data_IF_603044727524
#
_entry.id   IF_603044727524
#
_cell.length_a   1.000
_cell.length_b   1.000
_cell.length_c   1.000
_cell.angle_alpha   90.00
_cell.angle_beta   90.00
_cell.angle_gamma   90.00
#
_symmetry.space_group_name_H-M   'P 1'
#
loop_
_entity.id
_entity.type
_entity.pdbx_description
1 polymer ?
#
# COMPACT_ATOMS: atom_id res chain seq x y z
N UNK A 1 43.58 -49.99 25.25
CA UNK A 1 42.62 -49.54 26.03
C UNK A 1 43.35 -48.07 26.43
N UNK A 2 42.62 -47.14 26.23
CA UNK A 2 42.18 -46.01 27.08
C UNK A 2 40.37 -45.72 26.86
N UNK A 3 40.49 -46.11 28.07
CA UNK A 3 38.77 -45.89 28.84
C UNK A 3 38.33 -44.88 29.00
N UNK A 4 37.74 -43.93 27.51
CA UNK A 4 36.86 -42.81 28.05
C UNK A 4 36.55 -42.93 29.45
N UNK A 5 36.47 -42.52 30.44
CA UNK A 5 36.56 -42.96 32.20
C UNK A 5 35.00 -41.85 32.95
N UNK A 6 34.89 -40.94 31.90
CA UNK A 6 33.36 -40.29 32.39
C UNK A 6 32.60 -39.33 31.44
N UNK A 7 31.07 -39.92 31.44
CA UNK A 7 29.95 -39.02 30.59
C UNK A 7 31.09 -37.54 30.95
N UNK A 8 31.75 -37.34 31.85
CA UNK A 8 31.68 -35.50 32.47
C UNK A 8 32.94 -35.28 31.38
N UNK A 9 33.56 -35.87 31.33
CA UNK A 9 34.66 -35.71 30.71
C UNK A 9 34.67 -35.32 29.04
N UNK A 10 33.11 -36.06 28.36
CA UNK A 10 32.36 -35.63 27.33
C UNK A 10 31.77 -34.20 27.03
N UNK A 11 31.09 -34.12 28.25
CA UNK A 11 30.51 -32.68 28.83
C UNK A 11 31.41 -31.60 29.15
N UNK A 12 32.60 -31.89 29.08
CA UNK A 12 33.61 -30.85 29.60
C UNK A 12 34.34 -30.25 28.26
N UNK A 13 34.23 -30.91 27.36
CA UNK A 13 34.56 -30.70 26.25
C UNK A 13 33.85 -29.56 25.13
N UNK A 14 32.16 -29.80 25.46
CA UNK A 14 31.20 -28.84 25.34
C UNK A 14 31.22 -27.84 26.35
N UNK A 15 32.09 -26.50 26.35
CA UNK A 15 32.33 -25.30 26.57
C UNK A 15 30.88 -25.13 26.59
N UNK A 16 30.08 -24.69 27.54
CA UNK A 16 28.28 -23.88 27.69
C UNK A 16 28.78 -22.13 27.29
N UNK A 17 29.20 -21.85 25.92
CA UNK A 17 29.30 -20.50 25.24
C UNK A 17 27.92 -20.60 24.90
N UNK A 18 26.48 -19.93 25.24
CA UNK A 18 25.69 -20.06 25.36
C UNK A 18 25.44 -18.60 24.23
N UNK A 19 26.30 -18.48 23.63
CA UNK A 19 26.16 -17.33 22.62
C UNK A 19 24.88 -16.97 21.92
N UNK A 20 24.18 -16.41 21.54
CA UNK A 20 22.76 -15.85 20.44
C UNK A 20 23.87 -15.89 18.92
N UNK A 21 24.36 -16.56 18.31
CA UNK A 21 25.10 -16.40 16.96
C UNK A 21 23.90 -16.00 15.92
N UNK A 22 24.38 -14.69 14.99
CA UNK A 22 23.95 -14.10 14.01
C UNK A 22 24.07 -13.91 12.83
N UNK A 23 24.03 -15.14 11.98
CA UNK A 23 24.66 -15.23 10.60
C UNK A 23 24.41 -14.45 9.79
N UNK A 24 25.80 -13.46 9.13
CA UNK A 24 25.67 -12.75 8.80
C UNK A 24 27.06 -12.22 8.21
N UNK A 25 27.00 -11.33 6.92
CA UNK A 25 28.05 -10.81 6.12
C UNK A 25 28.68 -9.42 6.61
N UNK A 26 30.03 -9.48 6.94
CA UNK A 26 30.57 -8.27 7.73
C UNK A 26 30.86 -7.42 6.61
N UNK A 27 30.57 -6.35 6.32
CA UNK A 27 30.21 -4.93 5.29
C UNK A 27 30.67 -3.68 6.28
N UNK A 28 30.70 -2.88 5.42
CA UNK A 28 30.84 -0.83 5.43
C UNK A 28 30.05 -0.63 4.93
N UNK A 29 29.35 -0.01 5.81
CA UNK A 29 28.26 0.85 5.02
C UNK A 29 27.86 2.41 5.98
N UNK A 30 28.60 3.47 5.30
CA UNK A 30 29.17 4.82 5.75
C UNK A 30 30.14 5.15 6.30
N UNK A 31 31.09 4.35 6.23
CA UNK A 31 32.67 4.38 6.78
C UNK A 31 32.53 3.58 8.68
N UNK A 32 31.03 2.96 8.57
CA UNK A 32 30.92 1.96 9.69
C UNK A 32 30.97 0.70 9.22
N UNK A 33 31.09 -0.55 10.38
CA UNK A 33 31.08 -1.54 10.52
C UNK A 33 29.63 -1.88 10.05
N UNK A 34 28.90 -2.96 9.59
CA UNK A 34 28.27 -3.55 9.65
C UNK A 34 27.70 -5.07 9.24
N UNK A 35 26.74 -5.30 9.82
CA UNK A 35 26.77 -6.93 9.54
C UNK A 35 24.97 -6.87 8.64
N UNK A 36 25.19 -7.48 7.72
CA UNK A 36 24.24 -7.61 6.74
C UNK A 36 23.12 -9.80 7.08
N UNK A 37 22.44 -9.48 7.80
CA UNK A 37 21.50 -10.72 8.04
C UNK A 37 20.27 -10.80 7.69
N UNK A 38 19.73 -11.92 7.36
CA UNK A 38 18.25 -12.12 7.33
C UNK A 38 17.88 -13.42 8.47
N UNK A 39 17.02 -13.08 9.53
CA UNK A 39 16.84 -13.51 10.41
C UNK A 39 15.38 -13.59 10.42
N UNK A 40 14.67 -15.00 10.91
CA UNK A 40 13.51 -15.36 11.59
C UNK A 40 12.67 -14.61 13.24
N UNK A 41 11.26 -13.99 12.62
CA UNK A 41 11.04 -13.00 13.47
C UNK A 41 10.96 -13.94 15.02
N UNK A 42 11.15 -14.89 15.48
CA UNK A 42 11.16 -15.87 16.48
C UNK A 42 12.64 -15.72 17.06
N UNK A 43 13.55 -14.95 16.29
CA UNK A 43 15.16 -14.40 16.88
C UNK A 43 14.71 -13.07 17.49
N UNK A 44 14.99 -12.75 16.49
CA UNK A 44 14.49 -11.16 16.57
C UNK A 44 14.08 -10.66 18.08
N UNK A 45 12.50 -10.82 18.00
CA UNK A 45 12.26 -10.90 19.56
C UNK A 45 12.76 -10.95 20.90
N UNK A 46 13.78 -12.11 21.21
CA UNK A 46 14.71 -12.42 21.98
C UNK A 46 15.85 -11.02 21.87
N UNK A 47 16.35 -10.41 20.79
CA UNK A 47 17.46 -9.84 20.33
C UNK A 47 17.43 -8.24 20.25
N UNK A 48 16.77 -8.15 20.19
CA UNK A 48 16.58 -5.95 20.32
C UNK A 48 16.09 -5.73 21.69
N UNK A 49 15.99 -4.01 21.72
CA UNK A 49 15.69 -3.49 22.80
C UNK A 49 15.35 -2.27 21.75
N UNK A 50 14.34 -1.26 22.43
CA UNK A 50 13.88 -0.05 21.73
C UNK A 50 14.48 1.01 23.03
N UNK A 51 15.45 2.01 22.41
CA UNK A 51 15.93 3.20 23.13
C UNK A 51 15.07 3.90 23.12
N UNK A 52 14.11 4.85 23.89
CA UNK A 52 13.20 5.82 23.41
C UNK A 52 14.04 7.21 23.68
N UNK A 53 15.47 7.34 24.23
CA UNK A 53 16.04 8.42 23.87
C UNK A 53 16.77 8.61 22.43
N UNK A 54 16.53 7.68 21.69
CA UNK A 54 16.88 7.80 20.29
C UNK A 54 15.78 7.84 19.11
N UNK A 55 14.44 6.94 19.86
CA UNK A 55 13.40 6.75 18.98
C UNK A 55 12.61 7.81 19.37
N UNK A 56 11.63 7.93 18.18
CA UNK A 56 10.16 8.53 18.64
C UNK A 56 9.25 7.71 18.93
N UNK A 57 7.70 7.90 20.07
CA UNK A 57 6.77 7.06 19.99
C UNK A 57 6.35 6.41 19.12
N UNK A 58 5.50 5.37 18.90
CA UNK A 58 4.86 4.50 17.81
C UNK A 58 3.50 5.41 17.57
N UNK A 59 3.16 5.63 16.60
CA UNK A 59 2.03 6.53 15.93
C UNK A 59 1.33 4.78 15.58
N UNK A 60 -0.60 5.26 16.83
CA UNK A 60 -1.18 4.45 16.28
C UNK A 60 -1.99 3.61 14.59
N UNK A 61 -2.21 4.81 14.20
CA UNK A 61 -2.65 4.81 12.27
C UNK A 61 -1.53 4.13 11.69
N UNK A 62 -0.12 3.95 11.90
CA UNK A 62 0.96 3.53 11.33
C UNK A 62 1.06 1.94 11.35
N UNK A 63 0.27 1.48 12.52
CA UNK A 63 1.19 0.46 13.22
C UNK A 63 -0.34 -0.22 12.56
N UNK A 64 -1.71 -0.10 12.68
CA UNK A 64 -2.70 -0.33 12.41
C UNK A 64 -2.89 -1.10 11.14
N UNK A 65 -2.13 0.20 10.02
CA UNK A 65 -2.00 -0.21 8.85
C UNK A 65 -0.80 -1.05 8.82
N UNK A 66 0.17 -1.73 9.60
CA UNK A 66 1.38 -2.52 9.35
C UNK A 66 0.95 -3.90 9.50
N UNK A 67 -0.15 -3.85 10.41
CA UNK A 67 -1.17 -5.05 11.41
C UNK A 67 -1.82 -5.53 10.12
N UNK A 68 -2.54 -4.69 9.05
CA UNK A 68 -3.24 -5.21 8.35
C UNK A 68 -2.61 -5.96 6.74
N UNK A 69 -1.30 -5.21 6.26
CA UNK A 69 -0.37 -5.54 5.76
C UNK A 69 0.19 -7.05 6.44
N UNK A 70 0.58 -7.41 7.51
CA UNK A 70 0.94 -8.33 8.10
C UNK A 70 0.04 -10.00 7.51
N UNK A 71 -1.54 -9.36 8.32
CA UNK A 71 -2.41 -10.10 7.96
C UNK A 71 -2.68 -10.57 6.95
N UNK A 72 -2.19 -10.10 5.40
CA UNK A 72 -2.52 -10.29 4.39
C UNK A 72 -1.61 -11.58 4.12
N UNK A 73 -0.27 -11.49 4.84
CA UNK A 73 0.52 -12.82 4.33
C UNK A 73 -0.36 -13.94 5.40
N UNK A 74 -0.49 -13.89 6.95
CA UNK A 74 -1.00 -14.82 7.65
C UNK A 74 -2.36 -15.60 7.31
N UNK A 75 -3.63 -14.50 6.49
CA UNK A 75 -4.67 -15.30 6.31
C UNK A 75 -4.80 -15.79 5.07
N UNK A 76 -4.01 -14.62 4.01
CA UNK A 76 -4.11 -14.99 2.26
C UNK A 76 -3.27 -15.64 1.79
N UNK A 77 -1.91 -15.87 2.30
CA UNK A 77 -0.98 -16.77 2.20
C UNK A 77 0.21 -15.74 0.46
N UNK A 78 -0.52 -14.26 1.00
CA UNK A 78 -0.27 -13.21 0.09
C UNK A 78 1.20 -12.89 0.22
N UNK A 79 2.17 -12.65 -0.63
CA UNK A 79 3.81 -12.90 -0.53
C UNK A 79 3.90 -11.55 0.19
N UNK A 80 4.37 -11.00 1.07
CA UNK A 80 4.72 -9.32 1.59
C UNK A 80 5.74 -9.13 1.94
N UNK A 81 6.49 -7.85 1.61
CA UNK A 81 7.98 -7.12 1.74
C UNK A 81 8.07 -6.29 2.81
N UNK A 82 8.98 -6.32 3.35
CA UNK A 82 9.70 -4.85 4.34
C UNK A 82 10.91 -4.42 3.84
N UNK A 83 10.91 -3.38 4.24
CA UNK A 83 12.19 -2.84 4.22
C UNK A 83 13.19 -3.48 5.39
N UNK A 84 14.69 -3.62 5.64
CA UNK A 84 15.31 -4.35 6.67
C UNK A 84 15.30 -3.09 7.71
N UNK A 85 15.45 -4.05 8.80
CA UNK A 85 15.30 -3.33 10.41
C UNK A 85 16.91 -3.34 10.25
N UNK A 86 17.30 -2.11 11.01
CA UNK A 86 18.28 -1.14 11.26
C UNK A 86 18.72 -1.52 12.94
N UNK A 87 19.78 -1.98 13.17
CA UNK A 87 20.06 -2.69 14.88
C UNK A 87 21.59 -1.43 14.83
N UNK A 88 21.67 -1.15 15.97
CA UNK A 88 23.21 -0.71 16.47
C UNK A 88 22.74 -1.74 17.63
N UNK A 89 24.34 -2.30 17.46
CA UNK A 89 25.18 -3.40 18.70
C UNK A 89 25.81 -2.76 19.50
N UNK A 90 26.10 -1.11 19.57
CA UNK A 90 27.04 -0.15 21.05
C UNK A 90 28.19 -0.67 21.16
N UNK A 91 28.76 -1.68 20.32
CA UNK A 91 30.03 -2.36 20.74
C UNK A 91 29.81 -3.96 21.08
N UNK A 92 28.68 -4.56 21.27
CA UNK A 92 28.05 -5.55 21.89
C UNK A 92 28.47 -6.78 21.12
N UNK A 93 28.34 -7.77 21.70
CA UNK A 93 29.20 -9.22 20.94
C UNK A 93 30.69 -8.74 19.91
N UNK A 94 31.10 -10.03 19.48
CA UNK A 94 32.15 -10.26 18.70
C UNK A 94 31.40 -10.49 17.32
N UNK A 95 32.31 -10.34 16.48
CA UNK A 95 32.06 -10.97 15.13
C UNK A 95 33.08 -12.04 15.08
N UNK A 96 32.71 -13.24 14.45
CA UNK A 96 33.73 -14.79 14.05
C UNK A 96 33.62 -14.95 12.97
N UNK A 97 35.02 -14.07 12.15
CA UNK A 97 34.83 -14.23 10.61
C UNK A 97 35.17 -16.15 10.20
N UNK A 98 35.35 -16.63 10.95
CA UNK A 98 35.34 -18.23 10.59
C UNK A 98 34.10 -18.68 10.34
N UNK A 99 32.93 -18.42 11.30
CA UNK A 99 31.53 -18.76 11.09
C UNK A 99 30.87 -17.89 10.23
N UNK A 100 31.24 -16.55 10.05
CA UNK A 100 30.33 -15.58 9.74
C UNK A 100 29.25 -15.36 10.30
N UNK A 101 29.75 -15.12 11.75
CA UNK A 101 28.50 -14.80 12.79
C UNK A 101 28.71 -13.93 13.32
N UNK A 102 28.04 -12.69 13.85
CA UNK A 102 28.30 -11.64 15.35
C UNK A 102 27.26 -12.53 16.39
N UNK A 103 28.54 -13.20 17.14
CA UNK A 103 28.32 -13.66 18.70
C UNK A 103 27.83 -12.45 19.68
N UNK A 104 26.41 -13.03 20.16
CA UNK A 104 25.88 -12.21 21.44
C UNK A 104 26.05 -12.82 22.63
N UNK A 105 26.18 -12.19 23.48
CA UNK A 105 26.17 -12.99 24.98
C UNK A 105 24.45 -12.89 25.42
N UNK A 106 23.85 -14.00 25.76
CA UNK A 106 22.37 -13.54 26.43
C UNK A 106 21.93 -12.56 27.00
N UNK A 107 22.24 -11.85 27.59
CA UNK A 107 22.27 -10.18 28.16
C UNK A 107 22.27 -9.39 27.18
N UNK A 108 23.40 -9.31 26.07
CA UNK A 108 23.32 -8.55 24.97
C UNK A 108 22.29 -8.28 23.99
N UNK A 109 22.05 -6.90 24.04
CA UNK A 109 21.10 -6.65 22.82
C UNK A 109 21.14 -5.84 21.74
N UNK A 110 20.53 -5.88 20.79
CA UNK A 110 20.62 -4.67 19.96
C UNK A 110 19.82 -3.59 19.70
N UNK A 111 19.94 -2.54 19.30
CA UNK A 111 18.89 -1.26 20.10
C UNK A 111 18.67 -0.91 18.65
N UNK A 112 17.25 -0.51 18.06
CA UNK A 112 16.60 -0.53 17.25
C UNK A 112 16.71 0.64 16.49
N UNK A 113 17.53 1.59 15.50
CA UNK A 113 17.83 2.28 14.60
C UNK A 113 16.46 2.61 13.66
N UNK A 114 16.11 1.64 13.10
CA UNK A 114 15.15 1.64 12.28
C UNK A 114 14.06 0.78 12.31
N UNK A 115 12.61 0.54 11.90
CA UNK A 115 11.88 -0.63 11.99
C UNK A 115 10.49 -0.95 13.13
N UNK A 116 11.36 -0.08 13.80
CA UNK A 116 10.23 -0.03 15.45
C UNK A 116 8.63 0.20 15.15
N UNK A 117 7.96 0.57 14.14
CA UNK A 117 6.52 -0.02 14.36
C UNK A 117 6.27 -0.61 13.27
N UNK A 118 7.58 -1.84 12.64
CA UNK A 118 7.18 -2.70 12.23
C UNK A 118 7.57 -4.09 12.73
N UNK A 119 8.44 -4.18 14.05
CA UNK A 119 8.68 -5.16 15.03
C UNK A 119 7.13 -4.94 15.99
N UNK A 120 7.17 -3.94 16.37
CA UNK A 120 5.68 -3.82 17.46
C UNK A 120 4.60 -4.20 16.46
N UNK A 121 4.46 -4.26 15.56
CA UNK A 121 3.57 -4.70 14.42
C UNK A 121 3.16 -6.53 14.66
N UNK A 122 4.39 -6.93 14.31
CA UNK A 122 4.56 -8.44 14.51
C UNK A 122 4.27 -8.75 15.87
N UNK A 123 4.83 -7.99 17.40
CA UNK A 123 5.04 -8.36 18.36
C UNK A 123 3.27 -8.37 18.91
N UNK A 124 2.50 -7.06 18.34
CA UNK A 124 1.31 -7.26 19.00
C UNK A 124 0.15 -8.34 18.04
N UNK A 125 0.62 -8.61 16.70
CA UNK A 125 -0.25 -9.93 16.53
C UNK A 125 0.08 -10.62 16.74
N UNK A 126 1.51 -11.26 17.11
CA UNK A 126 1.91 -12.67 18.40
C UNK A 126 1.00 -12.47 19.42
N UNK A 127 1.15 -11.37 20.29
CA UNK A 127 0.33 -10.99 21.16
C UNK A 127 -0.86 -11.37 21.62
N UNK A 128 -1.66 -11.23 20.22
CA UNK A 128 -3.22 -11.39 20.13
C UNK A 128 -3.60 -12.50 19.47
N UNK A 129 -2.89 -13.42 18.29
CA UNK A 129 -2.51 -14.82 18.56
C UNK A 129 -2.54 -15.27 19.67
N UNK A 130 -1.26 -15.26 20.43
CA UNK A 130 -1.52 -16.29 21.66
C UNK A 130 -2.60 -15.79 22.74
N UNK A 131 -3.12 -15.03 22.85
CA UNK A 131 -4.41 -14.85 23.58
C UNK A 131 -5.43 -15.48 22.81
N UNK A 132 -5.69 -15.45 22.01
CA UNK A 132 -6.79 -16.33 21.25
C UNK A 132 -6.72 -17.33 21.10
N UNK A 133 -5.62 -17.88 21.05
CA UNK A 133 -5.28 -19.21 21.41
C UNK A 133 -5.34 -19.98 22.88
N UNK A 134 -5.20 -19.23 23.45
CA UNK A 134 -5.33 -19.70 25.25
C UNK A 134 -7.23 -19.44 24.94
N UNK A 135 -7.75 -18.57 24.71
CA UNK A 135 -9.05 -18.73 24.47
C UNK A 135 -9.99 -19.79 23.78
N UNK A 136 -9.31 -20.15 23.03
CA UNK A 136 -9.69 -21.35 21.70
C UNK A 136 -9.51 -22.68 22.73
N UNK A 137 -8.12 -22.93 23.65
CA UNK A 137 -7.88 -23.66 24.40
C UNK A 137 -8.86 -23.86 25.37
N UNK A 138 -9.52 -23.01 26.00
CA UNK A 138 -10.33 -22.89 27.42
C UNK A 138 -11.95 -23.40 26.57
N UNK A 139 -12.20 -23.08 25.86
CA UNK A 139 -13.21 -23.90 25.03
C UNK A 139 -13.37 -24.93 24.10
N UNK A 140 -12.20 -25.76 24.09
CA UNK A 140 -11.95 -26.60 22.95
C UNK A 140 -12.23 -26.86 21.69
N UNK A 141 -12.03 -25.39 21.33
CA UNK A 141 -12.26 -25.14 20.14
C UNK A 141 -11.20 -25.84 19.01
N UNK A 142 -10.39 -27.24 18.69
CA UNK A 142 -9.53 -27.39 18.21
C UNK A 142 -9.07 -27.07 16.91
N UNK A 143 -10.11 -27.19 16.02
CA UNK A 143 -9.87 -26.18 14.76
C UNK A 143 -9.27 -25.02 14.51
N UNK A 144 -9.82 -24.55 15.50
CA UNK A 144 -9.35 -22.94 15.94
C UNK A 144 -7.79 -23.03 16.51
N UNK A 145 -7.92 -23.44 16.78
CA UNK A 145 -6.29 -23.76 17.18
C UNK A 145 -5.63 -24.06 16.36
N UNK A 146 -5.39 -25.15 16.01
CA UNK A 146 -4.95 -25.86 14.72
C UNK A 146 -4.36 -24.44 13.52
N UNK A 147 -5.69 -23.90 13.31
CA UNK A 147 -5.27 -22.41 12.47
C UNK A 147 -4.60 -21.44 13.09
N UNK A 148 -4.76 -20.93 14.02
CA UNK A 148 -4.22 -20.23 15.04
C UNK A 148 -2.38 -20.26 14.96
N UNK A 149 -2.39 -22.15 15.14
CA UNK A 149 -0.84 -22.21 15.95
C UNK A 149 -0.50 -22.47 14.42
N UNK A 150 -0.60 -22.41 12.98
CA UNK A 150 -0.09 -22.36 11.68
C UNK A 150 -0.06 -20.77 11.61
N UNK A 151 -0.96 -20.00 11.62
CA UNK A 151 -0.70 -18.81 11.89
C UNK A 151 0.80 -18.46 12.78
N UNK A 152 0.68 -18.79 14.25
CA UNK A 152 2.35 -18.38 14.93
C UNK A 152 3.16 -18.89 14.25
N UNK A 153 3.40 -20.14 13.54
CA UNK A 153 4.53 -20.81 12.91
C UNK A 153 4.77 -19.52 11.85
N UNK A 154 4.17 -19.32 11.03
CA UNK A 154 3.91 -18.29 9.73
C UNK A 154 5.08 -17.22 10.10
N UNK A 155 4.51 -16.55 11.41
CA UNK A 155 4.63 -15.42 12.10
C UNK A 155 6.13 -15.53 12.63
N UNK A 156 6.68 -16.53 13.27
CA UNK A 156 7.69 -16.54 13.88
C UNK A 156 8.79 -17.23 12.68
N UNK A 157 8.38 -18.01 11.67
CA UNK A 157 9.20 -18.15 10.32
C UNK A 157 10.11 -16.96 9.40
N UNK A 158 8.89 -15.50 9.86
CA UNK A 158 8.70 -14.46 8.47
C UNK A 158 10.58 -14.35 8.81
N UNK A 159 10.83 -14.39 7.36
CA UNK A 159 12.27 -13.82 7.40
C UNK A 159 12.16 -12.26 7.57
N UNK A 160 13.16 -11.77 7.93
CA UNK A 160 13.30 -10.26 7.77
C UNK A 160 14.85 -10.05 7.71
N UNK A 161 14.75 -9.44 6.98
CA UNK A 161 16.46 -8.75 6.00
C UNK A 161 16.86 -7.51 7.66
N UNK A 162 17.98 -7.73 8.08
CA UNK A 162 18.74 -6.81 8.96
C UNK A 162 19.80 -6.21 8.59
N UNK A 163 20.02 -4.88 9.12
CA UNK A 163 21.53 -4.27 8.98
C UNK A 163 21.64 -3.88 10.37
N UNK A 164 22.78 -4.89 10.92
CA UNK A 164 23.79 -4.14 12.37
C UNK A 164 24.66 -3.30 12.27
N UNK A 165 24.78 -2.03 12.97
CA UNK A 165 25.79 -1.68 12.94
C UNK A 165 26.91 -1.87 14.13
N UNK A 166 28.22 -1.86 14.12
CA UNK A 166 28.56 -2.75 15.50
C UNK A 166 28.79 -1.93 16.35
N UNK A 167 29.60 -1.01 16.07
CA UNK A 167 30.26 0.01 17.08
C UNK A 167 29.79 1.58 16.37
N UNK A 168 28.48 2.18 17.24
CA UNK A 168 28.18 3.53 16.55
C UNK A 168 27.10 3.76 18.24
N UNK A 169 28.07 5.10 18.43
CA UNK A 169 27.16 5.66 19.83
C UNK A 169 25.87 6.63 19.43
N UNK A 170 25.37 6.42 20.78
CA UNK A 170 23.83 7.25 20.82
C UNK A 170 23.55 8.46 19.67
N UNK A 171 24.61 9.44 19.53
CA UNK A 171 24.85 10.09 19.11
C UNK A 171 24.56 9.96 17.51
N UNK A 172 25.84 9.05 17.09
CA UNK A 172 25.50 8.09 15.59
C UNK A 172 24.26 7.69 15.19
N UNK A 173 23.63 7.47 16.17
CA UNK A 173 22.38 6.68 15.98
C UNK A 173 21.17 7.65 15.74
N UNK A 174 20.95 8.65 16.64
CA UNK A 174 20.17 9.42 16.11
C UNK A 174 20.51 10.50 15.60
N UNK A 175 21.80 10.71 14.32
CA UNK A 175 22.11 10.87 13.06
C UNK A 175 21.28 10.23 12.57
N UNK A 176 21.68 8.63 12.37
CA UNK A 176 21.08 8.22 11.34
C UNK A 176 19.79 7.95 11.43
N UNK A 177 19.45 7.88 12.33
CA UNK A 177 17.89 8.11 12.08
C UNK A 177 17.34 9.28 11.60
N UNK A 178 17.68 9.93 12.20
CA UNK A 178 17.18 11.15 11.13
C UNK A 178 17.83 11.21 9.79
N UNK A 179 18.79 10.75 9.90
CA UNK A 179 19.20 10.70 7.80
C UNK A 179 17.85 10.00 7.10
N UNK A 180 18.34 8.42 8.08
CA UNK A 180 16.44 7.83 7.11
C UNK A 180 15.97 8.26 7.34
N UNK A 181 15.09 8.91 8.16
CA UNK A 181 13.98 9.79 8.16
C UNK A 181 14.05 10.72 7.11
N UNK A 182 15.02 11.79 7.18
CA UNK A 182 14.98 12.95 6.39
C UNK A 182 15.71 12.98 4.81
N UNK A 183 16.32 12.23 4.49
CA UNK A 183 17.00 11.76 3.19
C UNK A 183 16.58 11.19 2.13
N UNK A 184 15.68 10.16 2.23
CA UNK A 184 15.16 9.86 1.54
C UNK A 184 13.88 10.60 0.97
N UNK A 185 14.23 11.15 0.01
CA UNK A 185 13.32 12.00 -1.50
C UNK A 185 11.91 11.13 -0.99
N UNK A 186 11.09 11.84 -0.58
CA UNK A 186 9.57 11.16 -0.53
C UNK A 186 9.22 11.21 -2.21
N UNK A 187 9.19 9.66 -2.86
CA UNK A 187 8.41 9.79 -3.86
C UNK A 187 7.16 10.57 -3.74
N UNK A 188 7.07 12.01 -4.89
CA UNK A 188 5.87 12.37 -4.45
C UNK A 188 4.82 11.81 -5.72
N UNK A 189 3.91 12.28 -6.36
CA UNK A 189 3.21 12.48 -7.28
C UNK A 189 3.02 10.91 -7.49
N UNK A 190 3.15 10.38 -8.92
CA UNK A 190 2.57 9.21 -9.29
C UNK A 190 3.30 7.67 -8.87
N UNK A 191 4.32 8.13 -8.83
CA UNK A 191 5.52 7.34 -7.86
C UNK A 191 4.96 6.68 -6.90
N UNK A 192 4.22 7.58 -6.04
CA UNK A 192 3.67 7.32 -4.44
C UNK A 192 3.03 6.72 -4.97
N UNK A 193 1.69 6.86 -5.80
CA UNK A 193 0.61 6.32 -5.65
C UNK A 193 1.00 4.64 -6.50
N UNK A 194 1.97 4.25 -7.31
CA UNK A 194 2.37 3.49 -8.23
C UNK A 194 3.19 2.48 -6.89
N UNK A 195 3.17 2.54 -5.55
CA UNK A 195 4.19 2.00 -4.94
C UNK A 195 3.16 0.98 -4.53
N UNK A 196 2.09 1.59 -4.45
CA UNK A 196 0.72 0.51 -3.52
C UNK A 196 -0.19 -0.14 -5.09
N UNK A 197 0.88 -0.95 -5.60
CA UNK A 197 0.43 -1.77 -6.90
C UNK A 197 -0.31 -2.84 -6.58
N UNK A 198 -0.70 -3.16 -5.09
CA UNK A 198 -2.06 -4.05 -4.90
C UNK A 198 -3.26 -4.16 -4.80
N UNK A 199 -3.31 -2.76 -4.34
CA UNK A 199 -4.50 -2.14 -4.10
C UNK A 199 -5.76 -2.47 -5.28
N UNK A 200 -7.06 -3.05 -5.44
CA UNK A 200 -8.01 -3.30 -6.38
C UNK A 200 -8.02 -2.04 -7.55
N UNK A 201 -8.10 -0.97 -7.65
CA UNK A 201 -8.46 0.80 -8.22
C UNK A 201 -6.56 0.44 -8.50
N UNK A 202 -5.85 0.67 -8.35
CA UNK A 202 -4.45 0.54 -8.45
C UNK A 202 -3.72 -0.36 -9.91
N UNK A 203 -4.33 -1.85 -9.27
CA UNK A 203 -4.47 -3.06 -10.45
C UNK A 203 -5.27 -2.48 -11.43
N UNK A 204 -6.45 -2.32 -11.52
CA UNK A 204 -7.03 -1.60 -12.39
C UNK A 204 -6.78 -0.45 -13.32
N UNK A 205 -6.48 0.42 -12.55
CA UNK A 205 -6.07 1.94 -13.28
C UNK A 205 -4.70 1.39 -13.93
N UNK A 206 -3.45 0.82 -14.02
CA UNK A 206 -2.56 -0.12 -13.93
C UNK A 206 -2.85 -0.91 -15.55
N UNK A 207 -3.94 -2.01 -15.37
CA UNK A 207 -4.29 -2.28 -16.19
C UNK A 207 -4.90 -1.82 -17.25
N UNK A 208 -5.66 -0.80 -17.33
CA UNK A 208 -6.55 -0.03 -18.32
C UNK A 208 -5.53 0.90 -18.86
N UNK A 209 -5.02 1.52 -17.94
CA UNK A 209 -3.47 2.55 -18.63
C UNK A 209 -2.77 1.57 -20.00
N UNK A 210 -2.88 0.62 -19.50
CA UNK A 210 -1.24 -0.24 -20.14
C UNK A 210 -2.37 -0.91 -21.28
N UNK A 211 -3.26 -1.63 -21.23
CA UNK A 211 -4.22 -1.73 -22.01
C UNK A 211 -5.47 -1.39 -23.11
N UNK A 212 -6.11 -0.64 -22.22
CA UNK A 212 -7.06 0.46 -22.83
C UNK A 212 -6.79 1.43 -24.20
N UNK A 213 -7.35 1.09 -25.68
CA UNK A 213 -6.84 1.70 -26.39
C UNK A 213 -7.38 3.64 -26.09
N UNK A 214 -8.38 3.96 -25.29
CA UNK A 214 -8.67 4.82 -25.21
C UNK A 214 -7.67 5.75 -23.89
N UNK A 215 -6.67 5.08 -23.26
CA UNK A 215 -5.73 5.93 -22.28
C UNK A 215 -4.49 6.00 -23.23
N UNK A 216 -4.41 5.44 -24.57
CA UNK A 216 -3.11 5.81 -24.92
C UNK A 216 -3.52 7.26 -26.06
N UNK A 217 -4.88 7.53 -26.31
CA UNK A 217 -5.46 8.71 -26.68
C UNK A 217 -5.75 9.96 -25.95
N UNK A 218 -6.40 9.17 -24.11
CA UNK A 218 -6.23 9.96 -23.34
C UNK A 218 -4.77 10.67 -22.61
N UNK A 219 -3.63 10.16 -22.93
CA UNK A 219 -2.83 9.89 -22.67
C UNK A 219 -2.50 10.07 -20.79
N UNK A 220 -2.03 9.15 -20.39
CA UNK A 220 -1.93 8.95 -18.62
C UNK A 220 -0.62 9.02 -18.14
N UNK A 221 -0.14 10.13 -17.29
CA UNK A 221 1.17 10.09 -16.79
C UNK A 221 1.21 8.83 -15.47
N UNK A 222 2.04 8.12 -15.63
CA UNK A 222 2.45 7.00 -14.27
C UNK A 222 3.22 7.50 -13.45
N UNK A 223 4.47 8.07 -14.11
CA UNK A 223 5.87 7.79 -13.72
C UNK A 223 6.58 9.02 -13.49
N UNK A 224 5.59 10.34 -13.15
CA UNK A 224 5.93 11.43 -12.81
C UNK A 224 5.91 12.06 -11.31
N UNK A 225 7.14 12.27 -10.81
CA UNK A 225 7.39 12.95 -9.57
C UNK A 225 6.81 14.03 -9.06
N UNK A 226 6.81 14.98 -9.66
CA UNK A 226 6.25 16.27 -9.00
C UNK A 226 5.21 16.91 -9.64
N UNK A 227 4.09 16.05 -10.50
CA UNK A 227 2.83 16.48 -11.40
C UNK A 227 3.02 16.08 -12.68
N UNK A 228 2.00 16.23 -13.39
CA UNK A 228 1.40 15.52 -14.58
C UNK A 228 2.34 16.67 -15.35
N UNK A 229 3.37 15.83 -16.48
CA UNK A 229 4.07 16.34 -17.58
C UNK A 229 3.30 17.28 -18.52
N UNK A 230 3.50 17.93 -19.17
CA UNK A 230 2.48 18.61 -19.98
C UNK A 230 1.86 17.82 -21.36
N UNK A 231 2.85 17.08 -22.04
CA UNK A 231 2.49 16.25 -22.68
C UNK A 231 1.08 15.46 -22.52
N UNK A 232 0.47 14.79 -21.04
CA UNK A 232 -0.27 14.22 -20.28
C UNK A 232 -1.64 15.01 -19.69
N UNK A 233 -2.66 14.47 -20.40
CA UNK A 233 -4.07 14.79 -19.76
C UNK A 233 -4.46 14.14 -18.65
N UNK A 234 -3.97 13.07 -18.33
CA UNK A 234 -4.52 12.25 -17.13
C UNK A 234 -3.10 12.22 -16.13
N UNK A 235 -3.67 12.14 -14.71
CA UNK A 235 -2.23 11.57 -14.16
C UNK A 235 -2.61 10.48 -13.69
N UNK A 236 -2.09 9.37 -13.42
CA UNK A 236 -2.29 8.19 -12.30
C UNK A 236 -3.25 8.11 -10.85
N UNK A 237 -2.96 9.27 -10.61
CA UNK A 237 -3.77 9.66 -9.01
C UNK A 237 -5.40 9.85 -9.78
N UNK A 238 -4.94 10.69 -10.45
CA UNK A 238 -6.71 11.29 -11.09
C UNK A 238 -7.22 10.11 -11.56
N UNK A 239 -6.78 9.07 -12.53
CA UNK A 239 -7.39 8.00 -13.11
C UNK A 239 -7.96 6.75 -11.85
N UNK A 240 -7.56 6.94 -10.71
CA UNK A 240 -7.81 5.93 -9.43
C UNK A 240 -8.79 6.87 -9.41
N UNK A 241 -8.85 8.14 -8.81
CA UNK A 241 -9.78 8.82 -8.12
C UNK A 241 -11.08 9.01 -9.31
N UNK A 242 -11.25 8.77 -10.63
CA UNK A 242 -12.44 8.64 -11.40
C UNK A 242 -12.65 7.14 -11.51
N UNK A 243 -11.68 5.90 -11.32
CA UNK A 243 -12.45 4.96 -11.12
C UNK A 243 -13.23 4.69 -9.61
N UNK A 244 -12.78 5.41 -8.58
CA UNK A 244 -13.12 5.40 -7.48
C UNK A 244 -14.73 5.62 -7.28
N UNK A 245 -14.46 7.14 -7.95
CA UNK A 245 -15.95 7.97 -8.33
C UNK A 245 -17.14 6.99 -9.05
N UNK A 246 -16.46 6.45 -10.18
CA UNK A 246 -17.28 6.33 -10.95
C UNK A 246 -17.90 4.19 -10.69
N UNK A 247 -16.92 4.15 -9.16
CA UNK A 247 -17.71 2.44 -8.87
C UNK A 247 -18.12 2.46 -7.52
N UNK A 248 -17.56 3.46 -6.63
CA UNK A 248 -18.09 3.97 -5.68
C UNK A 248 -19.16 4.55 -5.54
N UNK A 249 -19.06 5.78 -6.44
CA UNK A 249 -19.96 6.88 -6.31
C UNK A 249 -19.52 8.16 -5.04
N UNK A 250 -18.40 7.89 -4.98
CA UNK A 250 -17.65 8.22 -3.29
C UNK A 250 -16.07 8.73 -4.44
N UNK A 251 -15.62 10.16 -3.36
CA UNK A 251 -13.92 10.59 -3.44
C UNK A 251 -13.45 9.59 -3.05
N UNK A 252 -12.02 9.09 -3.72
CA UNK A 252 -11.26 8.26 -3.10
C UNK A 252 -10.86 8.30 -1.91
N UNK A 253 -10.95 9.28 -0.66
CA UNK A 253 -11.01 9.39 0.58
C UNK A 253 -11.43 8.73 1.66
N UNK A 254 -12.80 8.28 0.71
CA UNK A 254 -13.68 6.97 1.49
C UNK A 254 -14.18 5.53 0.67
N UNK A 255 -12.66 5.49 -0.12
CA UNK A 255 -13.31 4.19 -0.79
C UNK A 255 -13.37 3.37 0.16
N UNK A 256 -14.20 2.06 0.16
CA UNK A 256 -14.18 1.13 0.98
C UNK A 256 -13.25 -0.35 0.28
N UNK A 257 -13.77 -0.52 -1.30
CA UNK A 257 -13.90 -1.53 -2.34
C UNK A 257 -12.49 -1.58 -2.04
N UNK A 258 -11.34 -0.54 -1.90
CA UNK A 258 -9.93 -0.53 -2.58
C UNK A 258 -9.02 -1.29 -1.45
N UNK A 259 -9.28 -2.35 -1.47
CA UNK A 259 -8.50 -3.38 -0.79
C UNK A 259 -7.13 -3.99 -1.42
N UNK A 260 -6.76 -5.36 -1.13
CA UNK A 260 -5.89 -5.99 -1.20
C UNK A 260 -6.17 -7.80 -1.81
N UNK A 261 -7.91 -7.54 -1.25
CA UNK A 261 -8.62 -8.77 -2.04
C UNK A 261 -9.45 -8.57 -2.66
N UNK A 262 -9.28 -9.42 -3.85
CA UNK A 262 -10.67 -9.28 -4.95
C UNK A 262 -10.37 -10.16 -5.87
N UNK A 263 -11.22 -10.98 -6.84
CA UNK A 263 -11.08 -11.99 -7.92
C UNK A 263 -10.79 -11.35 -9.17
N UNK A 264 -9.74 -12.29 -10.02
CA UNK A 264 -9.60 -11.76 -11.17
C UNK A 264 -10.77 -11.28 -12.10
N UNK A 265 -12.07 -11.88 -12.12
CA UNK A 265 -12.64 -11.68 -12.96
C UNK A 265 -13.65 -10.36 -12.09
N UNK A 266 -13.54 -9.86 -10.93
CA UNK A 266 -14.07 -8.77 -10.43
C UNK A 266 -12.94 -7.67 -11.39
N UNK A 267 -11.75 -8.00 -11.13
CA UNK A 267 -10.84 -7.12 -11.95
C UNK A 267 -11.15 -6.59 -13.22
N UNK A 268 -11.52 -8.12 -14.40
CA UNK A 268 -11.57 -8.17 -15.07
C UNK A 268 -12.93 -7.40 -15.96
N UNK A 269 -13.85 -7.06 -15.44
CA UNK A 269 -15.36 -7.17 -15.74
C UNK A 269 -15.02 -5.51 -15.25
N UNK A 270 -14.97 -5.18 -13.90
CA UNK A 270 -14.58 -3.27 -13.58
C UNK A 270 -13.58 -2.97 -14.98
N UNK A 271 -12.62 -3.06 -15.47
CA UNK A 271 -11.39 -2.88 -16.59
C UNK A 271 -12.19 -2.85 -17.84
N UNK A 272 -13.27 -3.80 -18.14
CA UNK A 272 -13.97 -3.94 -19.31
C UNK A 272 -15.38 -2.55 -19.23
N UNK A 273 -15.84 -2.34 -18.05
CA UNK A 273 -16.71 -1.56 -17.74
C UNK A 273 -16.18 0.18 -17.61
N UNK A 274 -15.52 0.62 -17.54
CA UNK A 274 -14.22 1.71 -17.44
C UNK A 274 -13.44 1.57 -18.76
N UNK A 275 -13.21 0.48 -19.14
CA UNK A 275 -13.25 1.05 -20.83
C UNK A 275 -14.15 1.52 -21.61
N UNK A 276 -15.15 1.07 -21.69
CA UNK A 276 -16.58 1.58 -21.94
C UNK A 276 -16.70 2.91 -21.55
N UNK A 277 -16.52 3.58 -20.32
CA UNK A 277 -17.01 4.91 -19.95
C UNK A 277 -15.34 5.37 -20.45
N UNK A 278 -15.03 5.46 -20.67
CA UNK A 278 -13.70 6.26 -21.36
C UNK A 278 -14.10 6.59 -23.39
N UNK A 279 -14.18 5.00 -23.32
CA UNK A 279 -14.41 5.28 -24.86
C UNK A 279 -15.46 6.09 -25.14
N UNK A 280 -17.01 5.76 -24.56
CA UNK A 280 -17.83 6.62 -24.78
C UNK A 280 -17.93 8.11 -24.25
N UNK A 281 -16.51 8.45 -23.34
CA UNK A 281 -15.96 10.30 -23.40
C UNK A 281 -15.80 10.20 -24.53
N UNK A 282 -14.62 10.06 -24.96
CA UNK A 282 -13.99 9.94 -26.35
C UNK A 282 -15.34 10.08 -27.70
N UNK A 283 -16.36 9.47 -27.63
CA UNK A 283 -16.78 9.32 -28.94
C UNK A 283 -18.20 10.85 -28.50
N UNK A 284 -18.38 11.19 -27.49
CA UNK A 284 -19.30 12.21 -27.39
C UNK A 284 -18.78 13.60 -26.72
N UNK A 285 -17.54 13.08 -26.65
CA UNK A 285 -16.85 14.73 -26.07
C UNK A 285 -15.50 15.22 -26.87
N UNK A 286 -15.64 16.74 -27.67
CA UNK A 286 -14.67 16.84 -28.34
C UNK A 286 -13.13 16.17 -28.04
N UNK A 287 -12.68 16.58 -29.26
CA UNK A 287 -11.02 15.77 -28.81
C UNK A 287 -10.33 16.39 -27.79
N UNK A 288 -9.63 15.31 -27.09
CA UNK A 288 -9.21 15.78 -25.62
C UNK A 288 -7.83 16.56 -25.82
N UNK A 289 -8.04 18.34 -25.26
CA UNK A 289 -7.17 18.82 -25.17
C UNK A 289 -6.97 19.45 -24.27
N UNK A 290 -5.71 19.98 -23.50
CA UNK A 290 -5.49 20.38 -22.33
C UNK A 290 -5.73 22.09 -22.48
N UNK A 291 -6.54 22.68 -20.75
CA UNK A 291 -7.03 23.67 -21.08
C UNK A 291 -8.68 23.91 -21.19
N UNK A 292 -9.35 23.00 -21.92
CA UNK A 292 -10.39 22.58 -21.98
C UNK A 292 -11.15 22.10 -20.92
N UNK A 293 -12.12 22.97 -20.42
CA UNK A 293 -12.63 22.67 -18.83
C UNK A 293 -13.21 21.50 -18.38
N UNK A 294 -13.97 20.29 -19.78
CA UNK A 294 -14.41 19.26 -20.14
C UNK A 294 -13.83 18.44 -19.52
N UNK A 295 -12.02 18.69 -20.17
CA UNK A 295 -11.08 17.73 -19.50
C UNK A 295 -10.38 18.10 -18.57
N UNK A 296 -10.76 19.10 -17.67
CA UNK A 296 -9.89 19.36 -16.19
C UNK A 296 -10.29 18.03 -15.16
N UNK A 297 -9.41 18.08 -14.31
CA UNK A 297 -9.81 17.00 -13.50
C UNK A 297 -10.59 17.17 -12.23
N UNK A 298 -11.14 18.01 -12.73
CA UNK A 298 -12.38 18.22 -11.36
C UNK A 298 -13.80 17.71 -12.09
N UNK A 299 -13.92 18.03 -13.54
CA UNK A 299 -15.11 17.98 -14.22
C UNK A 299 -15.09 16.18 -14.69
N UNK A 300 -13.96 15.72 -14.84
CA UNK A 300 -13.91 14.80 -14.77
C UNK A 300 -14.55 13.40 -13.54
N UNK A 301 -13.85 13.95 -12.44
CA UNK A 301 -14.55 13.49 -11.32
C UNK A 301 -16.20 13.33 -11.10
N UNK A 302 -16.21 15.23 -11.30
CA UNK A 302 -17.91 15.17 -11.48
C UNK A 302 -18.48 14.49 -12.25
N UNK A 303 -18.33 13.71 -13.26
CA UNK A 303 -18.67 12.87 -14.37
C UNK A 303 -18.50 11.53 -14.44
N UNK A 304 -17.91 11.29 -13.39
CA UNK A 304 -17.82 9.79 -12.63
C UNK A 304 -18.95 9.53 -11.66
N UNK A 305 -19.02 10.62 -10.63
CA UNK A 305 -19.92 10.48 -9.89
C UNK A 305 -21.58 10.65 -10.91
N UNK A 306 -21.47 11.41 -11.46
CA UNK A 306 -23.11 11.37 -12.17
C UNK A 306 -23.30 10.61 -13.13
N UNK A 307 -22.41 9.30 -13.49
CA UNK A 307 -22.43 7.93 -14.43
C UNK A 307 -22.77 6.91 -13.25
N UNK A 308 -22.11 7.44 -11.96
CA UNK A 308 -22.58 6.18 -11.11
C UNK A 308 -23.62 6.09 -10.38
N UNK A 309 -24.24 7.56 -10.20
CA UNK A 309 -25.47 7.55 -9.68
C UNK A 309 -26.50 7.34 -11.03
N UNK A 310 -25.96 7.85 -12.22
CA UNK A 310 -27.02 6.89 -13.16
C UNK A 310 -27.23 5.32 -13.08
N UNK A 311 -25.83 4.64 -13.37
CA UNK A 311 -25.44 3.70 -13.92
C UNK A 311 -26.38 2.46 -12.85
N UNK A 312 -26.44 3.06 -11.20
CA UNK A 312 -26.86 2.30 -10.24
C UNK A 312 -28.12 1.99 -10.12
N UNK A 313 -28.87 3.01 -10.03
CA UNK A 313 -30.75 3.46 -10.04
C UNK A 313 -30.67 2.03 -9.97
N UNK A 314 -30.62 1.37 -10.52
CA UNK A 314 -31.55 -0.50 -10.25
C UNK A 314 -31.00 -1.32 -9.77
N UNK A 315 -30.01 -0.72 -8.89
CA UNK A 315 -29.50 -1.39 -7.60
C UNK A 315 -27.94 -2.29 -7.83
N UNK A 316 -27.87 -2.75 -9.34
CA UNK A 316 -26.37 -2.81 -9.27
C UNK A 316 -25.92 -1.81 -10.53
N UNK A 317 -24.49 -1.98 -11.20
CA UNK A 317 -23.87 -1.06 -12.18
C UNK A 317 -24.18 -1.12 -13.16
N UNK A 318 -24.76 -1.04 -14.19
CA UNK A 318 -25.32 -1.12 -15.02
C UNK A 318 -24.86 -0.55 -16.90
N UNK A 319 -24.14 -1.07 -17.41
CA UNK A 319 -23.86 -0.81 -18.72
C UNK A 319 -24.49 -0.14 -19.66
N UNK A 320 -25.74 -0.73 -19.64
CA UNK A 320 -26.48 0.31 -20.99
C UNK A 320 -26.86 1.34 -19.89
N UNK A 321 -27.41 1.58 -19.16
CA UNK A 321 -27.64 2.76 -18.18
C UNK A 321 -26.25 3.94 -18.32
N UNK A 322 -25.18 3.02 -18.21
CA UNK A 322 -24.03 3.74 -18.48
C UNK A 322 -23.78 4.65 -19.72
N UNK A 323 -24.11 3.58 -20.51
CA UNK A 323 -23.90 3.77 -21.99
C UNK A 323 -25.22 5.41 -22.46
N UNK A 324 -26.09 4.80 -21.89
CA UNK A 324 -27.46 5.55 -22.26
C UNK A 324 -27.02 7.12 -21.83
N UNK A 325 -26.43 7.35 -20.65
CA UNK A 325 -25.99 8.61 -19.46
C UNK A 325 -25.24 9.59 -20.47
N UNK A 326 -24.21 8.50 -21.10
CA UNK A 326 -23.32 9.05 -21.84
C UNK A 326 -23.69 10.02 -22.63
N UNK A 327 -24.72 9.72 -23.69
CA UNK A 327 -25.41 10.38 -24.89
C UNK A 327 -25.53 12.05 -24.38
N UNK A 328 -26.09 12.32 -23.01
CA UNK A 328 -26.38 13.76 -22.81
C UNK A 328 -25.33 14.48 -22.97
N UNK A 329 -23.97 14.04 -23.06
CA UNK A 329 -22.96 14.51 -22.33
C UNK A 329 -22.43 15.85 -24.03
N UNK A 330 -22.82 15.90 -25.15
CA UNK A 330 -22.22 16.48 -26.40
C UNK A 330 -23.35 17.63 -25.92
N UNK A 331 -24.68 17.63 -25.29
CA UNK A 331 -25.44 19.08 -24.82
C UNK A 331 -24.82 19.85 -24.06
N UNK A 332 -23.91 19.30 -23.42
CA UNK A 332 -24.03 20.20 -21.73
C UNK A 332 -23.07 21.42 -22.43
N UNK A 333 -23.56 22.21 -21.73
CA UNK A 333 -22.77 23.46 -22.19
C UNK A 333 -21.72 23.75 -20.95
N UNK A 334 -20.73 23.07 -21.35
CA UNK A 334 -19.51 22.95 -20.36
C UNK A 334 -18.27 24.30 -19.55
N UNK A 335 -18.56 25.32 -20.28
CA UNK A 335 -18.52 26.69 -19.76
C UNK A 335 -19.16 27.32 -19.26
N UNK A 336 -20.74 26.97 -19.06
CA UNK A 336 -21.44 26.98 -18.08
C UNK A 336 -21.57 27.20 -16.52
N UNK A 337 -20.68 25.87 -16.15
CA UNK A 337 -20.39 25.68 -14.88
C UNK A 337 -20.02 26.26 -14.10
N UNK A 338 -18.93 27.00 -14.24
CA UNK A 338 -17.94 28.05 -13.59
C UNK A 338 -18.43 29.31 -13.76
N UNK A 339 -18.57 30.39 -12.85
CA UNK A 339 -18.74 31.50 -13.49
C UNK A 339 -17.33 32.17 -12.92
N UNK A 340 -16.74 33.06 -13.66
CA UNK A 340 -15.47 34.06 -13.84
C UNK A 340 -14.51 33.10 -13.12
N UNK A 341 -13.40 33.69 -11.79
CA UNK A 341 -12.82 32.75 -10.82
C UNK A 341 -13.06 31.56 -10.64
N UNK A 342 -14.45 30.95 -10.44
CA UNK A 342 -14.24 29.92 -9.70
C UNK A 342 -14.10 28.98 -9.73
N UNK A 343 -13.51 28.78 -11.18
CA UNK A 343 -12.89 27.33 -11.59
C UNK A 343 -11.65 27.51 -10.89
N UNK A 344 -10.73 28.43 -10.14
CA UNK A 344 -9.43 28.37 -9.87
C UNK A 344 -9.84 28.77 -8.28
N UNK A 345 -11.31 29.38 -7.26
CA UNK A 345 -10.75 29.80 -6.03
C UNK A 345 -11.49 29.11 -4.89
N UNK A 346 -12.42 28.40 -5.78
CA UNK A 346 -13.26 27.07 -4.64
C UNK A 346 -12.43 26.06 -4.77
N UNK A 347 -13.12 25.79 -3.45
CA UNK A 347 -12.02 24.66 -2.43
C UNK A 347 -12.39 23.09 -3.68
N UNK A 348 -11.65 22.15 -3.55
CA UNK A 348 -11.41 21.05 -4.68
C UNK A 348 -13.13 20.69 -4.51
N UNK A 349 -13.50 19.83 -3.80
CA UNK A 349 -14.53 19.31 -3.46
C UNK A 349 -15.55 20.47 -3.81
N UNK A 350 -15.71 21.84 -3.37
CA UNK A 350 -17.00 22.52 -4.28
C UNK A 350 -17.08 22.87 -5.86
N UNK A 351 -15.72 22.70 -6.30
CA UNK A 351 -15.69 22.70 -7.79
C UNK A 351 -16.02 21.32 -8.13
N UNK A 352 -16.13 20.09 -7.66
CA UNK A 352 -16.59 18.60 -8.18
C UNK A 352 -18.26 18.98 -8.12
N UNK A 353 -18.41 18.97 -6.52
CA UNK A 353 -19.61 18.85 -6.49
C UNK A 353 -20.83 19.83 -7.29
N UNK A 354 -20.24 21.36 -8.04
CA UNK A 354 -20.78 22.68 -8.73
C UNK A 354 -21.08 21.58 -9.98
N UNK A 355 -19.97 21.22 -10.56
CA UNK A 355 -19.83 20.38 -12.02
C UNK A 355 -20.74 19.03 -12.05
N UNK A 356 -21.06 18.59 -11.22
CA UNK A 356 -21.82 17.29 -10.68
C UNK A 356 -22.89 17.54 -10.63
N UNK A 357 -23.92 18.58 -9.67
CA UNK A 357 -24.85 19.65 -9.84
C UNK A 357 -25.29 19.41 -10.80
N UNK A 358 -24.99 20.67 -11.53
CA UNK A 358 -24.79 21.11 -13.02
C UNK A 358 -24.83 19.73 -13.80
N UNK A 359 -24.27 18.83 -14.14
CA UNK A 359 -24.68 18.11 -15.17
C UNK A 359 -25.82 17.46 -14.96
N UNK A 360 -26.11 17.05 -13.65
CA UNK A 360 -27.24 15.88 -13.24
C UNK A 360 -28.44 16.69 -13.31
N UNK A 361 -28.94 18.12 -12.90
CA UNK A 361 -29.88 19.14 -13.36
C UNK A 361 -29.91 19.09 -14.59
N UNK A 362 -29.07 19.39 -15.46
CA UNK A 362 -28.85 19.24 -16.90
C UNK A 362 -29.47 18.11 -17.39
N UNK A 363 -29.33 16.81 -17.07
CA UNK A 363 -29.99 15.51 -17.04
C UNK A 363 -30.66 15.19 -17.10
N UNK A 364 -31.74 15.27 -15.70
CA UNK A 364 -32.92 15.53 -14.93
C UNK A 364 -33.69 16.49 -15.78
N UNK A 365 -33.35 17.53 -16.47
CA UNK A 365 -34.47 18.21 -17.34
C UNK A 365 -34.50 17.67 -18.69
N UNK A 366 -33.51 17.42 -19.07
CA UNK A 366 -33.01 17.25 -21.00
C UNK A 366 -33.08 16.37 -21.26
N UNK A 367 -32.81 15.16 -20.73
CA UNK A 367 -32.45 13.42 -21.34
C UNK A 367 -33.93 12.82 -22.02
N UNK A 368 -35.26 13.16 -22.20
CA UNK A 368 -35.85 12.44 -22.82
C UNK A 368 -36.55 13.41 -23.78
N UNK A 369 -36.06 14.37 -24.19
CA UNK A 369 -36.14 15.01 -25.40
C UNK A 369 -34.80 15.18 -26.02
N UNK A 370 -33.45 15.39 -25.64
CA UNK A 370 -31.80 14.79 -26.25
C UNK A 370 -31.43 13.89 -26.35
N UNK A 371 -32.10 12.64 -25.67
CA UNK A 371 -31.73 11.22 -25.85
C UNK A 371 -33.19 10.27 -26.66
N UNK A 372 -32.54 10.01 -27.82
CA UNK A 372 -33.98 8.84 -28.69
C UNK A 372 -33.24 8.05 -28.82
N UNK A 373 -33.85 6.64 -28.31
CA UNK A 373 -33.91 5.37 -28.33
C UNK A 373 -33.67 5.26 -29.52
N UNK A 374 -34.26 5.94 -30.82
CA UNK A 374 -34.26 5.56 -32.13
C UNK A 374 -33.18 4.81 -32.73
N UNK A 375 -31.55 5.11 -32.21
CA UNK A 375 -30.81 4.68 -33.18
C UNK A 375 -30.11 3.14 -32.54
N UNK A 376 -30.89 2.67 -31.53
CA UNK A 376 -30.21 1.12 -31.48
C UNK A 376 -31.00 0.55 -31.20
N UNK A 377 -31.85 0.91 -32.68
CA UNK A 377 -32.76 -0.44 -33.36
C UNK A 377 -32.14 -0.55 -34.82
N UNK A 378 -31.13 -0.73 -35.45
CA UNK A 378 -30.60 -1.01 -36.97
C UNK A 378 -29.40 -1.98 -36.49
#
# INVERSE_FOLDING_TARGET
MDAISSLSELLAEQKPSSFVEIPGVLGQTFGQATIAATLPMSKLFSLYEVDLEVQRAIIPRNLSKLIDYVNLYLENRQPIYFPGIIFSARGAGQYDDEQQALRLQPIEKLYVVDGQHRLAAFQRIMETLQSQMARAKDRREYEKMEEITEKLRRLYAFPISTMTYLDINARQERQLFSDINKLPRKLGGNLAVLRDQRRFYHVAATELASKAPAMQKLTVDMFSERGKSPEYLFSYHLLIEILVALFEGRMKSAARNNGYQYEDKDLQDLVALAGTYFNGLLNYLDEPAKGDIVWSENIQIALALFIHEEATKTGKFNRYALEHALKILPHVNWNGIYAGDEKDRLPRRTRIMKAYNFIKNFYTEQNAFLISDKEDVS
#
